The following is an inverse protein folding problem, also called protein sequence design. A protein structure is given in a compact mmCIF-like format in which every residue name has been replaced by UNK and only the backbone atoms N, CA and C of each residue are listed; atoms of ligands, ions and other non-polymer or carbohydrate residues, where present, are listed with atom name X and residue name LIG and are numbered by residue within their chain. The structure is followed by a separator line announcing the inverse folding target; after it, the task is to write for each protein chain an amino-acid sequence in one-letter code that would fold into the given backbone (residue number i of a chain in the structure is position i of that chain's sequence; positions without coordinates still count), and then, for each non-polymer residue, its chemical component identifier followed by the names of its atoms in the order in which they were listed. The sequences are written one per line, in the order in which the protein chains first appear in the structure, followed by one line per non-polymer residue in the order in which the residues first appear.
data_IF_855737545847
#
_entry.id   IF_855737545847
#
_cell.length_a   1.000
_cell.length_b   1.000
_cell.length_c   1.000
_cell.angle_alpha   90.00
_cell.angle_beta   90.00
_cell.angle_gamma   90.00
#
_symmetry.space_group_name_H-M   'P 1'
#
loop_
_entity.id
_entity.type
_entity.pdbx_description
1 polymer ?
#
# COMPACT_ATOMS: atom_id res chain seq x y z
N UNK A 1 -2.54 -30.87 8.97
CA UNK A 1 -2.76 -29.65 8.14
C UNK A 1 -4.64 -30.09 7.56
N UNK A 2 -5.04 -31.09 7.74
CA UNK A 2 -6.04 -31.20 7.27
C UNK A 2 -7.62 -29.99 7.64
N UNK A 3 -7.18 -29.27 8.71
CA UNK A 3 -8.23 -28.40 8.76
C UNK A 3 -7.58 -26.70 8.73
N UNK A 4 -6.97 -26.32 7.55
CA UNK A 4 -6.45 -25.34 7.20
C UNK A 4 -7.53 -24.79 5.99
N UNK A 5 -8.15 -25.76 5.25
CA UNK A 5 -8.96 -25.62 4.35
C UNK A 5 -10.53 -24.65 5.11
N UNK A 6 -10.74 -25.03 5.75
CA UNK A 6 -12.26 -24.95 6.79
C UNK A 6 -11.66 -23.64 7.39
N UNK A 7 -10.42 -23.06 8.01
CA UNK A 7 -10.53 -21.84 8.33
C UNK A 7 -10.00 -21.15 7.48
N UNK A 8 -9.70 -21.21 6.01
CA UNK A 8 -9.95 -20.27 5.53
C UNK A 8 -11.48 -19.46 4.74
N UNK A 9 -12.25 -20.88 4.54
CA UNK A 9 -13.52 -20.66 4.73
C UNK A 9 -14.15 -20.07 5.08
N UNK A 10 -14.05 -20.52 6.55
CA UNK A 10 -14.89 -19.37 7.62
C UNK A 10 -14.19 -18.14 7.46
N UNK A 11 -13.18 -17.73 7.65
CA UNK A 11 -12.49 -16.09 7.18
C UNK A 11 -12.68 -15.65 5.79
N UNK A 12 -12.53 -15.90 5.23
CA UNK A 12 -13.17 -15.48 3.87
C UNK A 12 -14.68 -15.29 3.47
N UNK A 13 -15.68 -16.46 4.21
CA UNK A 13 -17.38 -15.92 4.69
C UNK A 13 -17.25 -15.21 5.55
N UNK A 14 -17.11 -14.59 6.51
CA UNK A 14 -17.33 -13.22 7.43
C UNK A 14 -16.28 -12.42 7.33
N UNK A 15 -15.27 -12.06 6.35
CA UNK A 15 -14.87 -11.11 5.88
C UNK A 15 -15.09 -10.69 4.71
N UNK A 16 -15.72 -11.05 4.06
CA UNK A 16 -16.68 -10.79 2.63
C UNK A 16 -15.73 -10.28 1.42
N UNK A 17 -16.38 -10.40 0.49
CA UNK A 17 -15.36 -10.59 -1.13
C UNK A 17 -14.65 -9.50 -1.61
N UNK A 18 -14.77 -8.00 -0.46
CA UNK A 18 -14.05 -6.76 -0.71
C UNK A 18 -12.96 -6.85 0.56
N UNK A 19 -12.41 -8.28 0.81
CA UNK A 19 -11.47 -8.31 1.66
C UNK A 19 -9.97 -7.78 1.35
N UNK A 20 -9.48 -7.09 1.58
CA UNK A 20 -7.84 -6.55 0.87
C UNK A 20 -6.75 -7.17 2.28
N UNK A 21 -6.23 -8.34 1.55
CA UNK A 21 -5.17 -9.10 2.34
C UNK A 21 -4.25 -7.83 3.13
N UNK A 22 -3.13 -8.03 3.82
CA UNK A 22 -2.08 -7.33 4.07
C UNK A 22 -0.97 -7.03 2.89
N UNK A 23 -1.35 -8.29 2.54
CA UNK A 23 0.03 -8.67 1.46
C UNK A 23 -0.42 -7.32 -0.20
N UNK A 24 -1.63 -7.42 -0.14
CA UNK A 24 -2.27 -7.29 -1.40
C UNK A 24 -2.44 -5.67 -0.66
N UNK A 25 -2.51 -4.80 0.16
CA UNK A 25 -2.32 -3.18 0.66
C UNK A 25 -0.99 -3.04 0.68
N UNK A 26 -0.03 -3.76 0.78
CA UNK A 26 1.58 -3.35 0.48
C UNK A 26 1.57 -3.54 -1.27
N UNK A 27 1.30 -4.52 -1.58
CA UNK A 27 1.16 -4.63 -3.32
C UNK A 27 0.90 -3.05 -3.88
N UNK A 28 -0.29 -2.98 -3.42
CA UNK A 28 -1.00 -1.69 -4.04
C UNK A 28 -0.13 -0.54 -3.78
N UNK A 29 0.37 0.18 -2.21
CA UNK A 29 1.36 1.15 -2.22
C UNK A 29 2.29 1.07 -2.61
N UNK A 30 3.25 -0.27 -3.19
CA UNK A 30 4.57 -0.21 -4.12
C UNK A 30 4.24 -0.05 -5.55
N UNK A 31 2.55 -0.57 -5.82
CA UNK A 31 2.75 -0.32 -7.13
C UNK A 31 2.47 1.51 -7.37
N UNK A 32 1.60 2.23 -6.42
CA UNK A 32 1.75 3.33 -6.48
C UNK A 32 3.29 4.38 -6.42
N UNK A 33 4.08 4.05 -5.44
CA UNK A 33 5.31 4.62 -5.03
C UNK A 33 6.36 4.09 -6.52
N UNK A 34 6.14 3.18 -7.41
CA UNK A 34 6.59 2.72 -8.64
C UNK A 34 6.00 4.09 -9.84
N UNK A 35 5.46 4.56 -9.52
CA UNK A 35 5.06 5.64 -10.62
C UNK A 35 5.39 7.05 -10.12
N UNK A 36 6.28 7.09 -9.28
CA UNK A 36 6.98 7.93 -9.00
C UNK A 36 7.99 8.57 -10.09
N UNK A 37 8.56 9.78 -10.74
CA UNK A 37 9.21 9.96 -11.95
C UNK A 37 10.44 9.71 -11.52
N UNK A 38 11.24 9.59 -13.01
CA UNK A 38 12.74 9.25 -12.99
C UNK A 38 13.59 10.40 -12.38
N UNK A 39 13.27 11.18 -13.03
CA UNK A 39 13.81 12.89 -12.74
C UNK A 39 13.95 13.01 -11.48
N UNK A 40 12.86 11.78 -10.32
CA UNK A 40 12.78 12.85 -8.90
C UNK A 40 14.17 12.45 -8.12
N UNK A 41 14.55 13.21 -7.25
CA UNK A 41 15.70 12.75 -6.41
C UNK A 41 15.98 11.95 -5.95
N UNK A 42 17.21 11.32 -5.70
CA UNK A 42 17.23 10.16 -4.70
C UNK A 42 16.73 10.07 -3.25
N UNK A 43 16.82 11.22 -2.89
CA UNK A 43 15.78 11.57 -1.76
C UNK A 43 14.60 11.46 -1.48
N UNK A 44 14.07 11.89 -2.18
CA UNK A 44 12.34 11.98 -2.44
C UNK A 44 12.03 10.30 -2.72
N UNK A 45 13.10 9.34 -4.10
CA UNK A 45 12.87 8.13 -3.81
C UNK A 45 12.78 7.53 -2.25
N UNK A 46 13.82 7.40 -2.25
CA UNK A 46 14.09 6.87 -0.32
C UNK A 46 13.07 7.19 0.49
N UNK A 47 12.49 8.46 0.43
CA UNK A 47 11.49 8.69 1.49
C UNK A 47 10.01 8.10 1.27
N UNK A 48 9.81 7.72 0.05
CA UNK A 48 9.07 7.03 -0.86
C UNK A 48 8.70 5.82 -0.18
N UNK A 49 10.05 4.76 -0.43
CA UNK A 49 10.26 4.02 0.21
C UNK A 49 10.02 3.60 1.53
N UNK A 50 10.14 4.70 2.23
CA UNK A 50 10.38 4.19 3.38
C UNK A 50 8.82 4.77 4.20
N UNK A 51 8.21 5.58 3.16
CA UNK A 51 6.69 6.19 3.58
C UNK A 51 5.86 4.93 3.50
N UNK A 52 6.03 3.88 2.12
CA UNK A 52 5.13 2.53 2.17
C UNK A 52 5.88 1.61 3.04
N UNK A 53 6.91 1.50 3.80
CA UNK A 53 7.07 0.74 4.98
C UNK A 53 6.36 1.09 6.28
N UNK A 54 6.35 2.70 6.26
CA UNK A 54 5.76 2.67 7.78
C UNK A 54 4.34 2.86 7.76
N UNK A 55 3.68 2.86 6.30
CA UNK A 55 2.32 2.69 6.18
C UNK A 55 1.74 1.74 6.44
N UNK A 56 2.71 0.56 5.68
CA UNK A 56 2.61 -1.21 5.97
C UNK A 56 2.10 -1.17 7.25
N UNK A 57 2.74 -0.45 8.15
CA UNK A 57 2.80 -0.82 9.82
C UNK A 57 1.81 -0.34 10.86
N UNK A 58 1.16 0.71 10.21
CA UNK A 58 0.80 1.95 11.05
C UNK A 58 -0.62 1.06 11.08
N UNK A 59 -1.35 0.98 12.27
CA UNK A 59 -2.55 0.74 12.66
C UNK A 59 -3.67 2.17 12.43
N UNK A 60 -3.35 3.04 12.71
CA UNK A 60 -4.05 4.28 13.20
C UNK A 60 -4.60 5.20 11.87
N UNK A 61 -4.41 4.44 10.48
CA UNK A 61 -4.77 5.06 9.13
C UNK A 61 -5.17 3.45 8.69
N UNK A 62 -6.88 3.80 8.45
CA UNK A 62 -7.41 2.42 7.06
C UNK A 62 -6.64 2.56 6.03
N UNK A 63 -7.21 1.75 5.33
CA UNK A 63 -6.28 1.25 3.93
C UNK A 63 -6.38 2.46 2.89
N UNK A 64 -7.37 3.03 3.21
CA UNK A 64 -8.27 4.10 1.87
C UNK A 64 -7.22 5.15 2.40
N UNK A 65 -7.28 5.75 3.92
CA UNK A 65 -6.11 7.12 3.96
C UNK A 65 -5.01 6.96 3.48
N UNK A 66 -4.04 5.80 3.72
CA UNK A 66 -2.59 5.17 2.49
C UNK A 66 -2.44 5.38 1.73
N UNK A 67 -3.69 4.96 0.60
CA UNK A 67 -3.55 5.03 -0.77
C UNK A 67 -3.47 6.52 -0.54
N UNK A 68 -4.95 7.23 -0.39
CA UNK A 68 -4.77 8.92 -0.51
C UNK A 68 -3.42 9.28 0.03
N UNK A 69 -2.58 9.27 0.70
CA UNK A 69 -1.39 9.78 1.55
C UNK A 69 -0.48 9.30 -0.21
N UNK A 70 -0.37 8.08 -0.38
CA UNK A 70 0.49 7.89 -1.38
C UNK A 70 0.23 8.33 -2.49
N UNK A 71 -1.21 8.73 -3.32
CA UNK A 71 -1.42 8.98 -4.08
C UNK A 71 -1.21 10.64 -4.35
N UNK A 72 -1.63 11.43 -2.97
CA UNK A 72 -0.62 12.61 -3.31
C UNK A 72 0.39 12.99 -3.16
N UNK A 73 1.36 12.00 -2.56
CA UNK A 73 2.36 12.15 -2.59
C UNK A 73 3.27 12.33 -3.86
N UNK A 74 2.77 11.21 -5.16
CA UNK A 74 3.43 10.84 -6.39
C UNK A 74 3.13 12.26 -6.54
N UNK A 75 1.61 12.77 -6.76
CA UNK A 75 1.29 13.48 -7.46
C UNK A 75 1.85 14.93 -7.42
N UNK A 76 2.01 15.14 -6.49
CA UNK A 76 2.94 16.24 -6.00
C UNK A 76 4.14 16.25 -6.45
N UNK A 77 5.07 15.42 -6.43
CA UNK A 77 6.29 15.20 -6.90
C UNK A 77 6.58 14.79 -8.69
N UNK A 78 5.39 14.27 -9.34
CA UNK A 78 5.18 14.86 -10.99
C UNK A 78 5.10 16.02 -11.12
N UNK A 79 4.34 17.15 -10.50
CA UNK A 79 4.23 18.10 -10.38
C UNK A 79 5.90 18.86 -10.21
N UNK A 80 6.25 18.72 -10.11
CA UNK A 80 7.88 19.27 -9.28
C UNK A 80 8.92 18.53 -10.49
N UNK A 81 8.84 17.29 -11.08
CA UNK A 81 9.77 16.35 -11.42
C UNK A 81 8.53 15.47 -12.42
N UNK A 82 8.97 16.05 -13.67
CA UNK A 82 8.65 15.50 -14.67
C UNK A 82 9.79 14.82 -15.32
#
# INVERSE_FOLDING_TARGET
MERVPILKELVDYYSGPDRVTAKRQQEELERVAKTLPESAPASVKQFTERAVLSLQSNPGWGFDKKCQFMDKLVWEVSQHYK
#
